data_IF_670281311694
#
_entry.id   IF_670281311694
#
_cell.length_a   1.000
_cell.length_b   1.000
_cell.length_c   1.000
_cell.angle_alpha   90.00
_cell.angle_beta   90.00
_cell.angle_gamma   90.00
#
_symmetry.space_group_name_H-M   'P 1'
#
loop_
_entity.id
_entity.type
_entity.pdbx_description
1 polymer ?
#
# COMPACT_ATOMS: atom_id res chain seq x y z
N UNK A 1 -7.80 48.09 56.60
CA UNK A 1 -9.20 47.92 55.57
C UNK A 1 -8.41 48.68 54.50
N UNK A 2 -8.11 48.42 53.24
CA UNK A 2 -7.78 46.90 52.67
C UNK A 2 -6.95 47.24 52.13
N UNK A 3 -5.56 46.17 51.72
CA UNK A 3 -5.02 45.86 50.24
C UNK A 3 -5.64 44.57 49.65
N UNK A 4 -5.91 44.14 49.03
CA UNK A 4 -6.71 43.26 48.81
C UNK A 4 -7.33 43.48 47.36
N UNK A 5 -6.25 43.18 46.45
CA UNK A 5 -7.23 43.43 44.95
C UNK A 5 -5.34 43.94 44.11
N UNK A 6 -4.51 42.55 44.05
CA UNK A 6 -3.57 42.47 42.59
C UNK A 6 -2.80 41.23 42.63
N UNK A 7 -3.33 40.38 43.21
CA UNK A 7 -2.95 39.13 43.26
C UNK A 7 -4.14 38.17 42.84
N UNK A 8 -5.45 38.41 42.10
CA UNK A 8 -6.58 37.38 40.85
C UNK A 8 -6.26 37.20 40.01
N UNK A 9 -5.67 37.94 38.85
CA UNK A 9 -5.04 38.58 37.47
C UNK A 9 -4.02 37.34 37.26
N UNK A 10 -2.79 37.14 38.27
CA UNK A 10 -1.90 36.77 37.75
C UNK A 10 -1.75 35.19 38.29
N UNK A 11 -3.12 34.88 38.64
CA UNK A 11 -3.33 33.08 38.84
C UNK A 11 -3.88 32.26 38.03
N UNK A 12 -4.51 32.95 37.10
CA UNK A 12 -5.72 33.05 35.99
C UNK A 12 -4.54 33.03 34.50
N UNK A 13 -3.98 33.41 34.56
CA UNK A 13 -2.48 33.43 33.39
C UNK A 13 -1.69 32.71 33.18
N UNK A 14 -1.47 31.50 34.47
CA UNK A 14 -0.43 30.68 35.14
C UNK A 14 -1.45 28.99 34.80
N UNK A 15 -2.41 28.97 34.74
CA UNK A 15 -2.86 27.65 34.66
C UNK A 15 -3.90 27.44 33.14
N UNK A 16 -3.72 27.92 32.15
CA UNK A 16 -4.41 28.22 30.84
C UNK A 16 -3.35 27.77 29.89
N UNK A 17 -1.53 27.54 30.99
CA UNK A 17 -0.49 27.53 30.43
C UNK A 17 -0.02 25.77 30.42
N UNK A 18 -0.93 24.77 31.12
CA UNK A 18 -0.27 23.48 31.77
C UNK A 18 -1.34 22.48 31.28
N UNK A 19 -2.18 22.68 30.28
CA UNK A 19 -3.23 22.03 29.23
C UNK A 19 -2.74 22.12 27.67
N UNK A 20 -1.51 22.43 27.55
CA UNK A 20 -0.88 22.06 26.27
C UNK A 20 -0.37 20.73 26.80
N UNK A 21 -1.55 19.91 26.45
CA UNK A 21 -0.76 18.26 25.95
C UNK A 21 -1.23 18.53 24.84
N UNK A 22 0.50 18.29 23.76
CA UNK A 22 0.29 18.32 22.39
C UNK A 22 -0.43 17.38 21.95
N UNK A 23 -1.68 17.71 21.97
CA UNK A 23 -2.56 16.59 21.49
C UNK A 23 -2.11 16.05 20.27
N UNK A 24 -1.17 14.56 20.48
CA UNK A 24 -0.85 14.03 19.29
C UNK A 24 -1.52 14.40 17.98
N UNK A 25 -1.35 14.75 16.99
CA UNK A 25 -1.99 15.41 15.74
C UNK A 25 -2.60 13.91 15.26
N UNK A 26 -3.71 13.96 15.37
CA UNK A 26 -4.64 12.79 15.07
C UNK A 26 -4.49 12.44 13.68
N UNK A 27 -3.85 11.34 13.37
CA UNK A 27 -3.90 11.14 12.01
C UNK A 27 -5.40 10.79 11.18
N UNK A 28 -5.59 11.69 9.78
CA UNK A 28 -6.70 11.02 9.02
C UNK A 28 -6.93 10.20 9.29
N UNK A 29 -8.50 9.46 9.15
CA UNK A 29 -8.40 8.30 8.96
C UNK A 29 -8.76 7.44 7.05
N UNK A 30 -8.66 7.07 6.52
CA UNK A 30 -9.02 6.29 5.50
C UNK A 30 -9.90 5.55 5.37
N UNK A 31 -11.13 5.43 5.64
CA UNK A 31 -12.25 4.14 5.60
C UNK A 31 -12.04 3.46 4.12
N UNK A 32 -12.04 2.46 3.49
CA UNK A 32 -11.93 1.56 2.71
C UNK A 32 -13.05 0.62 2.92
N UNK A 33 -13.71 0.38 1.50
CA UNK A 33 -13.93 -1.01 1.22
C UNK A 33 -14.21 -1.14 -0.34
N UNK A 34 -13.66 -2.54 -0.79
CA UNK A 34 -14.41 -2.89 -2.12
C UNK A 34 -15.73 -1.91 -2.74
N UNK A 35 -15.57 -2.37 -4.07
CA UNK A 35 -17.05 -1.74 -4.34
C UNK A 35 -17.59 -0.81 -3.94
N UNK A 36 -17.52 0.11 -2.38
CA UNK A 36 -18.12 0.89 -2.38
C UNK A 36 -18.01 2.86 -2.74
N UNK A 37 -19.27 3.21 -3.17
CA UNK A 37 -19.08 4.32 -3.77
C UNK A 37 -18.39 5.37 -3.07
N UNK A 38 -17.49 6.70 -3.98
CA UNK A 38 -15.98 7.42 -3.47
C UNK A 38 -16.93 8.68 -2.30
N UNK A 39 -18.18 8.73 -2.82
CA UNK A 39 -18.86 9.53 -1.66
C UNK A 39 -18.97 9.03 -0.37
N UNK A 40 -19.65 7.69 -0.66
CA UNK A 40 -19.12 6.76 1.00
C UNK A 40 -17.95 7.00 1.55
N UNK A 41 -16.61 6.60 1.18
CA UNK A 41 -15.50 6.82 1.46
C UNK A 41 -15.31 8.03 1.75
N UNK A 42 -15.77 9.31 1.21
CA UNK A 42 -15.63 10.23 1.66
C UNK A 42 -16.27 10.72 2.99
N UNK A 43 -17.35 10.27 3.22
CA UNK A 43 -18.03 10.69 4.27
C UNK A 43 -18.03 9.34 5.72
N UNK A 44 -17.10 8.76 5.40
CA UNK A 44 -16.76 7.78 6.22
C UNK A 44 -15.54 8.29 6.69
N UNK A 45 -14.22 8.87 6.03
CA UNK A 45 -13.39 9.35 6.07
C UNK A 45 -12.82 10.89 6.38
N UNK A 46 -11.95 10.60 7.77
CA UNK A 46 -11.70 12.00 8.43
C UNK A 46 -10.56 12.84 7.35
N UNK A 47 -10.20 12.17 6.50
CA UNK A 47 -9.31 12.17 5.15
C UNK A 47 -10.10 13.14 4.32
N UNK A 48 -9.84 14.37 3.92
CA UNK A 48 -10.22 15.36 2.62
C UNK A 48 -9.70 14.50 1.53
N UNK A 49 -10.62 13.91 0.71
CA UNK A 49 -9.47 13.65 -0.21
C UNK A 49 -10.06 15.24 -1.42
N UNK A 50 -9.61 15.09 -2.67
CA UNK A 50 -9.12 15.92 -3.55
C UNK A 50 -10.54 16.12 -4.63
N UNK A 51 -10.84 17.63 -4.93
CA UNK A 51 -12.54 17.63 -5.97
C UNK A 51 -12.50 16.49 -6.98
N UNK A 52 -11.12 15.80 -7.57
CA UNK A 52 -11.06 14.91 -8.40
C UNK A 52 -12.07 13.52 -8.09
N UNK A 53 -11.82 13.78 -7.02
CA UNK A 53 -12.39 12.36 -6.11
C UNK A 53 -13.83 12.10 -5.92
N UNK A 54 -14.08 13.30 -5.83
CA UNK A 54 -15.28 13.66 -5.65
C UNK A 54 -16.45 14.39 -6.86
N UNK A 55 -15.78 14.21 -7.69
CA UNK A 55 -16.39 14.14 -9.06
C UNK A 55 -16.91 13.02 -9.51
N UNK A 56 -16.37 11.73 -8.80
CA UNK A 56 -16.35 10.68 -9.05
C UNK A 56 -16.25 9.83 -10.38
N UNK A 57 -15.25 10.67 -10.97
CA UNK A 57 -14.19 10.85 -12.63
C UNK A 57 -13.43 9.66 -11.88
N UNK A 58 -13.38 8.43 -12.70
CA UNK A 58 -12.64 7.71 -12.85
C UNK A 58 -11.31 7.76 -12.88
N UNK A 59 -10.27 7.26 -11.84
CA UNK A 59 -8.79 8.11 -11.04
C UNK A 59 -8.22 7.03 -10.15
N UNK A 60 -7.31 7.57 -9.84
CA UNK A 60 -6.49 7.16 -9.22
C UNK A 60 -5.65 8.31 -8.27
N UNK A 61 -5.80 8.12 -6.85
CA UNK A 61 -5.65 8.88 -5.89
C UNK A 61 -3.99 8.13 -5.40
N UNK A 62 -3.60 9.39 -5.09
CA UNK A 62 -1.87 8.71 -4.64
C UNK A 62 -2.34 9.39 -3.04
N UNK A 63 -1.78 8.94 -1.98
CA UNK A 63 -2.13 9.68 -0.87
C UNK A 63 -0.67 8.96 0.37
N UNK A 64 0.10 10.73 0.21
CA UNK A 64 1.49 10.26 0.79
C UNK A 64 1.17 10.98 2.52
N UNK A 65 0.38 11.70 2.66
CA UNK A 65 0.28 11.89 3.67
C UNK A 65 -0.05 11.12 4.90
N UNK A 66 0.60 11.05 6.18
CA UNK A 66 0.52 10.17 7.30
C UNK A 66 -1.35 10.00 7.43
N UNK A 67 -1.30 9.02 7.37
CA UNK A 67 -3.30 8.56 7.75
C UNK A 67 -3.25 7.00 8.26
N UNK A 68 -4.33 6.83 8.96
CA UNK A 68 -4.64 5.52 9.54
C UNK A 68 -5.75 4.75 8.55
N UNK A 69 -5.20 4.20 7.24
CA UNK A 69 -6.11 3.02 6.63
C UNK A 69 -6.78 2.26 7.44
N UNK A 70 -8.04 2.57 6.93
CA UNK A 70 -8.80 1.31 7.53
C UNK A 70 -9.92 0.52 6.92
N UNK A 71 -9.66 -0.67 6.37
CA UNK A 71 -10.71 -1.57 5.77
C UNK A 71 -11.53 -2.16 6.62
N UNK A 72 -12.89 -2.21 6.26
CA UNK A 72 -14.09 -2.83 6.73
C UNK A 72 -15.08 -3.27 6.15
N UNK A 73 -15.46 -4.44 5.93
CA UNK A 73 -16.54 -4.90 4.91
C UNK A 73 -17.06 -5.96 6.29
N UNK A 74 -18.12 -6.26 5.75
CA UNK A 74 -18.61 -7.77 6.16
C UNK A 74 -18.09 -9.03 6.93
N UNK A 75 -17.19 -9.14 6.16
CA UNK A 75 -16.31 -10.25 5.79
C UNK A 75 -14.49 -10.04 6.45
N UNK A 76 -14.07 -8.79 6.74
CA UNK A 76 -12.53 -8.52 6.39
C UNK A 76 -12.68 -7.12 7.26
N UNK A 77 -12.24 -6.74 8.46
CA UNK A 77 -11.51 -5.81 8.81
C UNK A 77 -9.92 -5.71 9.40
N UNK A 78 -9.50 -4.60 8.54
CA UNK A 78 -8.19 -4.68 9.18
C UNK A 78 -7.33 -2.97 8.75
N UNK A 79 -6.83 -2.79 9.71
CA UNK A 79 -6.43 -1.56 10.11
C UNK A 79 -4.72 -1.63 9.83
N UNK A 80 -4.35 -0.48 9.33
CA UNK A 80 -2.87 0.02 9.13
C UNK A 80 -2.58 1.60 9.43
N UNK A 81 -1.66 2.03 10.66
CA UNK A 81 -1.11 3.17 10.91
C UNK A 81 0.05 3.34 10.14
N UNK A 82 -0.08 4.52 8.99
CA UNK A 82 0.96 4.98 8.28
C UNK A 82 1.44 6.18 8.69
N UNK A 83 2.48 6.07 9.42
CA UNK A 83 3.03 7.47 10.04
C UNK A 83 3.56 8.62 9.57
N UNK A 84 3.56 8.12 7.67
CA UNK A 84 3.94 8.99 6.96
C UNK A 84 4.76 9.94 7.50
N UNK A 85 6.52 9.36 7.20
CA UNK A 85 7.37 10.59 7.17
C UNK A 85 8.08 10.35 5.47
N UNK A 86 9.09 11.51 5.28
CA UNK A 86 9.83 11.79 4.43
C UNK A 86 10.14 10.72 3.16
N UNK A 87 10.14 9.41 3.74
CA UNK A 87 10.62 7.89 3.13
C UNK A 87 9.16 7.14 2.83
N UNK A 88 8.25 7.67 3.36
CA UNK A 88 6.62 6.25 3.29
C UNK A 88 6.04 6.63 1.73
N UNK A 89 6.18 5.45 1.14
CA UNK A 89 6.01 5.23 -0.52
C UNK A 89 4.18 5.34 -0.22
N UNK A 90 3.64 5.97 -1.25
CA UNK A 90 2.03 6.56 -1.27
C UNK A 90 1.11 5.07 -1.10
N UNK A 91 -0.04 5.85 -0.25
CA UNK A 91 -1.66 4.54 -0.85
C UNK A 91 -2.45 4.77 -2.17
N UNK A 92 -2.45 4.05 -3.09
CA UNK A 92 -3.09 3.91 -4.23
C UNK A 92 -4.34 3.42 -3.82
N UNK A 93 -5.08 4.32 -4.27
CA UNK A 93 -6.47 4.10 -4.61
C UNK A 93 -7.42 4.21 -5.75
N UNK A 94 -7.43 3.05 -6.61
CA UNK A 94 -8.19 3.18 -7.91
C UNK A 94 -9.59 2.67 -7.51
N UNK A 95 -10.34 3.80 -8.96
CA UNK A 95 -11.82 3.79 -8.47
C UNK A 95 -12.16 3.87 -9.99
N UNK A 96 -13.04 3.00 -10.59
CA UNK A 96 -13.72 2.49 -11.74
C UNK A 96 -14.92 3.30 -12.03
N UNK A 97 -14.60 3.06 -13.43
CA UNK A 97 -15.55 4.11 -14.06
C UNK A 97 -17.69 4.89 -14.02
N UNK A 98 -17.45 6.31 -14.09
CA UNK A 98 -19.28 6.28 -14.35
C UNK A 98 -19.03 6.61 -16.26
N UNK A 99 -19.73 5.59 -16.73
CA UNK A 99 -19.74 4.61 -18.14
C UNK A 99 -19.97 5.90 -18.99
N UNK A 100 -21.46 6.51 -18.73
CA UNK A 100 -22.00 7.95 -19.34
C UNK A 100 -22.68 8.26 -18.00
N UNK A 101 -23.15 9.75 -18.39
CA UNK A 101 -24.09 10.51 -17.62
C UNK A 101 -25.34 9.96 -17.96
N UNK A 102 -25.12 9.17 -16.63
CA UNK A 102 -26.56 8.09 -15.57
C UNK A 102 -26.11 7.37 -15.00
N UNK A 103 -24.41 6.67 -15.41
CA UNK A 103 -24.49 5.75 -14.73
C UNK A 103 -24.19 6.11 -13.60
N UNK A 104 -24.23 4.88 -12.56
CA UNK A 104 -23.72 4.46 -11.10
C UNK A 104 -22.42 5.54 -10.86
N UNK A 105 -22.38 6.37 -9.64
CA UNK A 105 -21.22 6.64 -8.77
C UNK A 105 -19.74 5.71 -9.09
N UNK A 106 -18.45 6.56 -9.18
CA UNK A 106 -17.66 5.69 -9.48
C UNK A 106 -17.54 4.72 -8.20
N UNK A 107 -17.24 3.64 -8.06
CA UNK A 107 -16.78 2.85 -6.94
C UNK A 107 -15.09 2.21 -6.91
N UNK A 108 -14.64 1.93 -5.44
CA UNK A 108 -13.35 1.81 -5.57
C UNK A 108 -13.22 0.29 -5.75
N UNK A 109 -12.33 0.37 -7.25
CA UNK A 109 -12.09 -1.10 -7.71
C UNK A 109 -10.80 -1.85 -6.97
N UNK A 110 -9.64 -0.68 -6.64
CA UNK A 110 -8.83 -1.56 -5.93
C UNK A 110 -8.11 -0.29 -5.16
N UNK A 111 -7.05 -0.98 -4.25
CA UNK A 111 -6.23 -0.10 -3.61
C UNK A 111 -5.28 -1.06 -3.37
N UNK A 112 -4.10 0.09 -2.74
CA UNK A 112 -2.67 -0.19 -2.71
C UNK A 112 -2.03 0.05 -1.50
N UNK A 113 -1.19 -0.55 -0.68
CA UNK A 113 -0.29 0.69 0.57
C UNK A 113 0.82 -0.24 0.94
N UNK A 114 1.54 0.55 1.65
CA UNK A 114 3.25 -0.12 2.06
C UNK A 114 2.97 -0.11 3.51
N UNK A 115 2.83 -1.17 4.30
CA UNK A 115 1.97 -1.61 5.92
C UNK A 115 3.12 -1.01 6.81
N UNK A 116 4.55 -0.77 6.20
CA UNK A 116 5.83 -1.00 6.80
C UNK A 116 6.50 0.36 6.60
N UNK A 117 7.75 0.59 7.43
CA UNK A 117 8.66 1.43 6.97
C UNK A 117 9.06 0.99 5.27
N UNK A 118 9.74 2.11 4.62
CA UNK A 118 10.25 2.00 3.60
C UNK A 118 11.85 1.64 3.85
N UNK A 119 12.47 0.77 3.00
CA UNK A 119 14.06 0.23 3.03
C UNK A 119 14.24 0.05 4.11
N UNK A 120 13.59 -1.06 4.35
CA UNK A 120 14.31 -2.46 5.32
C UNK A 120 14.90 -3.42 4.67
N UNK A 121 15.18 -4.41 5.80
CA UNK A 121 16.52 -5.35 5.25
C UNK A 121 15.31 -6.55 4.80
N UNK A 122 15.81 -7.27 3.92
CA UNK A 122 15.16 -9.12 3.20
C UNK A 122 14.66 -9.48 4.25
N UNK A 123 14.68 -9.89 5.42
CA UNK A 123 14.38 -10.41 6.64
C UNK A 123 13.38 -10.06 6.90
N UNK A 124 13.45 -9.02 7.55
CA UNK A 124 12.40 -7.65 8.39
C UNK A 124 11.17 -7.99 7.16
N UNK A 125 11.77 -7.59 5.90
CA UNK A 125 10.08 -7.48 4.92
C UNK A 125 9.91 -9.00 4.50
N UNK A 126 10.18 -10.11 4.85
CA UNK A 126 9.73 -11.72 4.64
C UNK A 126 9.15 -11.70 5.65
N UNK A 127 9.46 -11.57 7.51
CA UNK A 127 8.83 -11.53 8.33
C UNK A 127 7.48 -10.99 8.69
N UNK A 128 7.22 -9.72 7.86
CA UNK A 128 6.22 -8.90 7.53
C UNK A 128 5.32 -9.87 6.83
N UNK A 129 5.56 -10.16 5.21
CA UNK A 129 4.61 -11.13 4.65
C UNK A 129 4.06 -11.78 5.32
N UNK A 130 4.86 -12.85 6.03
CA UNK A 130 4.66 -14.08 6.87
C UNK A 130 3.39 -13.50 7.92
N UNK A 131 3.80 -12.91 8.53
CA UNK A 131 2.29 -12.28 9.77
C UNK A 131 1.16 -11.78 8.86
N UNK A 132 1.17 -10.79 7.52
CA UNK A 132 0.21 -10.48 7.38
C UNK A 132 -0.45 -11.55 6.35
N UNK A 133 -0.33 -12.66 5.71
CA UNK A 133 -0.68 -13.46 5.25
C UNK A 133 -1.11 -14.12 6.14
N UNK A 134 -0.29 -14.61 7.58
CA UNK A 134 -1.23 -15.39 8.63
C UNK A 134 -2.24 -14.80 9.30
N UNK A 135 -2.24 -13.27 9.00
CA UNK A 135 -3.07 -12.23 9.55
C UNK A 135 -4.77 -13.09 8.75
N UNK A 136 -4.41 -12.74 7.28
CA UNK A 136 -5.58 -12.78 6.05
C UNK A 136 -5.84 -14.13 6.78
N UNK A 137 -5.57 -15.16 6.51
CA UNK A 137 -6.37 -16.33 6.38
C UNK A 137 -6.40 -16.67 8.01
N UNK A 138 -6.01 -16.03 8.71
CA UNK A 138 -7.08 -16.17 10.47
C UNK A 138 -8.29 -15.29 10.09
N UNK A 139 -8.61 -14.64 9.48
CA UNK A 139 -9.47 -14.04 9.03
C UNK A 139 -10.56 -14.96 7.64
N UNK A 140 -10.43 -16.09 7.54
CA UNK A 140 -10.82 -17.22 6.47
C UNK A 140 -10.46 -17.09 5.26
N UNK A 141 -9.40 -16.16 4.85
CA UNK A 141 -8.76 -15.89 3.35
C UNK A 141 -8.39 -17.45 2.62
N UNK A 142 -8.17 -17.82 1.55
CA UNK A 142 -7.69 -18.86 1.37
C UNK A 142 -6.36 -18.81 0.24
N UNK A 143 -5.07 -19.58 0.81
CA UNK A 143 -4.29 -18.92 -0.05
C UNK A 143 -4.14 -19.48 -1.33
N UNK A 144 -3.88 -19.25 -2.50
CA UNK A 144 -4.13 -19.87 -3.74
C UNK A 144 -2.31 -19.47 -4.37
N UNK A 145 -1.64 -19.88 -3.39
CA UNK A 145 -0.23 -19.78 -4.19
C UNK A 145 0.20 -20.82 -5.02
N UNK A 146 0.36 -20.43 -5.97
CA UNK A 146 1.10 -20.64 -7.57
C UNK A 146 2.23 -20.79 -7.55
N UNK A 147 2.68 -21.84 -7.91
CA UNK A 147 4.46 -21.80 -8.15
C UNK A 147 4.76 -20.77 -8.70
N UNK A 148 5.66 -19.75 -8.26
CA UNK A 148 6.00 -18.65 -8.33
C UNK A 148 5.74 -18.18 -9.39
N UNK A 149 6.63 -18.75 -10.72
CA UNK A 149 6.45 -18.99 -12.00
C UNK A 149 5.58 -17.95 -12.65
N UNK A 150 4.16 -18.59 -12.64
CA UNK A 150 3.24 -17.52 -13.01
C UNK A 150 2.90 -16.43 -12.27
N UNK A 151 3.53 -15.38 -11.74
CA UNK A 151 3.51 -14.27 -11.02
C UNK A 151 4.79 -13.33 -11.26
N UNK A 152 5.54 -13.33 -11.80
CA UNK A 152 7.31 -13.01 -12.12
C UNK A 152 6.58 -11.27 -13.01
N UNK A 153 6.40 -10.19 -12.91
CA UNK A 153 7.70 -9.62 -13.98
C UNK A 153 9.10 -9.77 -13.93
N UNK A 154 9.93 -10.44 -14.08
CA UNK A 154 11.34 -10.66 -14.37
C UNK A 154 11.47 -9.79 -15.72
N UNK A 155 11.98 -8.72 -15.51
CA UNK A 155 12.99 -8.09 -16.61
C UNK A 155 14.24 -8.45 -17.24
N UNK A 156 14.12 -9.48 -16.89
CA UNK A 156 15.51 -10.32 -18.24
C UNK A 156 15.66 -12.02 -18.19
N UNK A 157 16.14 -12.27 -19.23
CA UNK A 157 16.33 -13.80 -19.85
C UNK A 157 16.90 -14.99 -19.02
N UNK A 158 17.03 -14.47 -17.78
CA UNK A 158 17.96 -15.59 -16.97
C UNK A 158 17.43 -16.79 -16.52
N UNK A 159 18.36 -17.87 -16.26
CA UNK A 159 17.29 -19.13 -15.90
C UNK A 159 16.68 -19.00 -14.68
N UNK A 160 15.30 -19.94 -14.89
CA UNK A 160 14.37 -19.93 -14.17
C UNK A 160 14.83 -21.14 -13.16
N UNK A 161 15.35 -20.69 -11.70
CA UNK A 161 15.33 -21.56 -10.59
C UNK A 161 14.20 -21.86 -10.27
N UNK A 162 13.26 -22.64 -9.87
CA UNK A 162 12.50 -23.66 -9.18
C UNK A 162 12.32 -22.71 -7.59
N UNK A 163 12.11 -21.91 -7.08
CA UNK A 163 11.34 -21.37 -6.60
C UNK A 163 9.70 -21.75 -5.46
N UNK A 164 9.50 -22.28 -3.76
CA UNK A 164 7.99 -22.87 -4.67
C UNK A 164 7.90 -22.45 -2.96
N UNK A 165 8.82 -21.97 -2.07
CA UNK A 165 8.37 -21.57 -0.91
C UNK A 165 8.98 -20.26 -0.25
N UNK A 166 7.92 -19.26 0.34
CA UNK A 166 8.12 -18.10 0.77
C UNK A 166 9.92 -18.24 1.94
N UNK A 167 10.49 -19.86 2.45
CA UNK A 167 11.46 -19.71 2.79
C UNK A 167 12.36 -19.53 2.27
N UNK A 168 12.39 -19.51 0.78
CA UNK A 168 13.51 -18.69 -0.52
C UNK A 168 13.68 -17.78 -1.13
N UNK A 169 12.69 -16.79 -0.45
CA UNK A 169 12.50 -15.78 -0.64
C UNK A 169 14.17 -14.56 -0.59
N UNK A 170 14.50 -15.17 0.47
CA UNK A 170 15.19 -14.33 0.94
C UNK A 170 16.56 -14.22 0.35
N UNK A 171 16.91 -15.93 0.17
CA UNK A 171 18.14 -16.06 -1.09
C UNK A 171 17.76 -15.89 -2.24
N UNK A 172 16.83 -15.48 -3.05
CA UNK A 172 16.53 -15.03 -3.98
C UNK A 172 17.07 -13.93 -4.73
N UNK A 173 16.74 -12.86 -3.06
CA UNK A 173 17.29 -11.81 -3.67
C UNK A 173 19.10 -11.27 -3.55
N UNK A 174 19.27 -11.95 -2.43
CA UNK A 174 21.09 -12.18 -2.14
C UNK A 174 21.46 -12.61 -3.39
N UNK A 175 20.95 -13.75 -4.38
CA UNK A 175 21.57 -13.96 -5.59
C UNK A 175 21.56 -12.54 -6.67
N UNK A 176 22.04 -11.62 -7.04
CA UNK A 176 22.79 -10.69 -7.37
C UNK A 176 22.38 -10.86 -9.20
N UNK A 177 22.37 -11.73 -9.44
CA UNK A 177 22.14 -12.33 -10.97
C UNK A 177 21.12 -12.25 -11.19
N UNK A 178 19.78 -12.65 -10.60
CA UNK A 178 18.77 -12.13 -10.65
C UNK A 178 17.83 -10.35 -10.44
N UNK A 179 17.55 -9.52 -11.54
CA UNK A 179 17.29 -8.55 -11.22
C UNK A 179 15.77 -7.85 -11.19
N UNK A 180 15.40 -8.46 -10.03
CA UNK A 180 14.20 -8.62 -9.23
C UNK A 180 13.56 -7.12 -8.81
N UNK A 181 12.75 -6.72 -9.09
CA UNK A 181 12.06 -5.07 -8.73
C UNK A 181 10.93 -5.49 -7.62
N UNK A 182 10.16 -6.45 -8.15
CA UNK A 182 9.51 -6.35 -7.36
C UNK A 182 9.02 -8.14 -7.30
N UNK A 183 8.55 -8.87 -6.19
CA UNK A 183 8.18 -10.32 -6.63
C UNK A 183 6.95 -10.24 -5.90
N UNK A 184 5.83 -10.91 -6.36
CA UNK A 184 4.71 -11.40 -5.54
C UNK A 184 4.96 -12.50 -4.82
N UNK A 185 4.82 -12.43 -3.53
CA UNK A 185 5.00 -13.85 -2.90
C UNK A 185 3.49 -14.01 -1.95
N UNK A 186 2.42 -13.68 -1.82
CA UNK A 186 0.97 -14.46 -1.47
C UNK A 186 -0.04 -14.08 -2.68
N UNK A 187 -0.47 -14.98 -2.78
CA UNK A 187 -2.17 -14.56 -3.27
C UNK A 187 -3.16 -14.99 -2.23
N UNK A 188 -3.82 -14.48 -1.90
CA UNK A 188 -5.64 -14.72 -1.05
C UNK A 188 -6.46 -14.30 -1.16
N UNK A 189 -7.27 -15.09 -1.18
CA UNK A 189 -8.80 -14.54 -2.34
C UNK A 189 -9.51 -15.56 -0.93
N UNK A 190 -11.29 -14.87 -1.01
CA UNK A 190 -12.15 -14.94 -0.18
C UNK A 190 -13.26 -14.11 -0.60
N UNK A 191 -14.42 -15.32 -1.80
CA UNK A 191 -15.14 -13.97 -2.04
C UNK A 191 -14.95 -13.51 -2.54
N UNK A 192 -15.98 -12.23 -3.82
CA UNK A 192 -15.15 -11.09 -4.22
C UNK A 192 -13.91 -10.89 -4.09
N UNK A 193 -13.36 -11.14 -3.40
CA UNK A 193 -11.99 -10.02 -2.95
C UNK A 193 -10.51 -11.16 -3.00
N UNK A 194 -9.54 -10.17 -3.61
CA UNK A 194 -8.01 -10.89 -3.87
C UNK A 194 -7.65 -9.93 -3.37
N UNK A 195 -6.75 -10.85 -2.24
CA UNK A 195 -5.36 -9.68 -1.61
C UNK A 195 -3.96 -10.33 -2.11
N UNK A 196 -3.00 -9.59 -2.84
CA UNK A 196 -1.85 -9.47 -3.05
C UNK A 196 -0.84 -8.87 -2.09
N UNK A 197 0.28 -9.63 -1.36
CA UNK A 197 1.29 -9.62 -0.77
C UNK A 197 2.02 -9.22 -1.63
N UNK A 198 3.26 -8.22 -2.22
CA UNK A 198 4.10 -8.02 -3.03
C UNK A 198 5.29 -7.78 -1.99
N UNK A 199 6.48 -8.44 -2.40
CA UNK A 199 8.15 -7.76 -1.95
C UNK A 199 8.33 -6.83 -2.78
N UNK A 200 8.80 -5.64 -2.54
CA UNK A 200 9.07 -4.52 -3.54
C UNK A 200 10.97 -4.34 -3.04
N UNK A 201 11.94 -4.66 -4.29
CA UNK A 201 13.17 -4.48 -4.09
C UNK A 201 13.18 -2.77 -4.71
N UNK A 202 13.02 -1.49 -3.79
CA UNK A 202 12.35 -0.35 -3.40
C UNK A 202 14.25 0.48 -4.21
N UNK A 203 15.24 -0.35 -3.75
CA UNK A 203 16.78 0.39 -4.44
C UNK A 203 16.90 -0.18 -6.25
N UNK A 204 16.09 -1.59 -6.44
CA UNK A 204 16.26 -1.52 -8.05
C UNK A 204 14.98 -1.18 -8.50
N UNK A 205 13.88 -0.69 -8.18
CA UNK A 205 12.85 -0.42 -8.71
C UNK A 205 12.95 0.97 -8.84
N UNK A 206 13.59 1.74 -7.99
CA UNK A 206 13.67 3.57 -7.50
C UNK A 206 15.24 4.27 -7.87
N UNK A 207 15.52 3.38 -7.50
CA UNK A 207 17.21 3.58 -6.94
C UNK A 207 17.73 3.40 -5.15
N UNK A 208 18.94 3.58 -5.25
CA UNK A 208 19.19 4.03 -3.50
C UNK A 208 18.39 5.31 -2.92
N UNK A 209 18.13 5.15 -1.81
CA UNK A 209 17.68 6.74 -1.45
C UNK A 209 19.11 7.51 -0.86
N UNK A 210 20.26 6.40 -0.75
CA UNK A 210 21.08 7.18 0.31
C UNK A 210 22.75 7.56 -0.94
N UNK A 211 22.74 7.02 -1.88
CA UNK A 211 23.50 6.79 -3.23
C UNK A 211 22.90 7.80 -4.23
N UNK A 212 23.00 9.14 -4.19
CA UNK A 212 22.89 10.15 -5.33
C UNK A 212 23.30 9.80 -6.78
N UNK A 213 24.09 8.80 -6.96
CA UNK A 213 24.79 8.37 -8.12
C UNK A 213 24.07 7.48 -8.67
N UNK A 214 23.28 6.92 -8.02
CA UNK A 214 22.25 5.51 -8.35
C UNK A 214 21.05 6.28 -8.91
N UNK A 215 21.44 6.75 -10.28
CA UNK A 215 20.77 6.96 -11.23
C UNK A 215 19.59 5.77 -12.04
N UNK A 216 18.48 5.72 -11.35
CA UNK A 216 16.79 4.66 -11.14
C UNK A 216 16.62 4.64 -12.51
N UNK A 217 17.09 5.94 -13.82
CA UNK A 217 16.61 5.78 -14.98
C UNK A 217 18.24 4.89 -16.19
N UNK A 218 19.12 4.02 -14.97
CA UNK A 218 20.02 3.05 -15.89
C UNK A 218 19.72 2.36 -16.35
N UNK A 219 20.40 1.99 -17.31
CA UNK A 219 20.16 0.66 -17.83
C UNK A 219 19.99 -0.67 -16.86
N UNK A 220 19.37 -1.55 -16.78
CA UNK A 220 19.54 -2.56 -16.15
C UNK A 220 21.33 -3.32 -15.45
N UNK A 221 21.34 -3.53 -16.76
CA UNK A 221 22.91 -4.65 -16.59
C UNK A 221 23.60 -3.53 -16.36
N UNK A 222 23.83 -2.04 -16.28
CA UNK A 222 24.70 -1.44 -15.52
C UNK A 222 24.76 -1.73 -13.89
N UNK A 223 22.98 -1.46 -13.64
CA UNK A 223 22.83 -1.19 -12.29
C UNK A 223 23.07 -2.67 -11.46
N UNK A 224 22.90 -3.74 -12.25
CA UNK A 224 23.27 -4.83 -11.81
C UNK A 224 25.04 -5.15 -11.90
N UNK A 225 25.68 -4.94 -12.72
CA UNK A 225 27.17 -4.89 -12.53
C UNK A 225 27.59 -3.94 -11.63
N UNK A 226 27.22 -3.00 -11.17
CA UNK A 226 27.60 -2.30 -10.31
C UNK A 226 27.02 -2.43 -8.68
N UNK A 227 26.11 -2.69 -8.58
CA UNK A 227 25.73 -3.53 -7.52
C UNK A 227 26.49 -4.83 -7.04
N UNK A 228 26.93 -5.68 -8.01
CA UNK A 228 28.08 -6.85 -8.09
C UNK A 228 29.06 -6.40 -7.64
N UNK A 229 29.71 -5.48 -8.17
CA UNK A 229 31.07 -4.58 -7.72
C UNK A 229 30.94 -4.17 -6.14
N UNK A 230 29.62 -3.64 -6.26
CA UNK A 230 29.72 -2.24 -4.78
C UNK A 230 29.61 -3.11 -3.52
N UNK A 231 28.91 -4.61 -3.63
CA UNK A 231 28.48 -5.07 -2.33
C UNK A 231 28.65 -6.51 -2.40
N UNK A 232 29.03 -6.85 -1.45
CA UNK A 232 29.46 -8.38 -0.99
C UNK A 232 27.90 -8.92 -0.13
N UNK A 233 27.87 -10.24 -1.04
CA UNK A 233 26.54 -10.95 -0.24
C UNK A 233 26.50 -11.03 1.58
N UNK A 234 27.29 -10.16 2.45
CA UNK A 234 27.05 -10.11 3.67
C UNK A 234 26.72 -8.55 3.82
N UNK A 235 26.63 -7.48 2.54
CA UNK A 235 26.14 -6.72 2.79
C UNK A 235 24.51 -6.45 2.53
N UNK A 236 24.63 -7.08 1.17
CA UNK A 236 23.44 -7.44 0.83
C UNK A 236 22.31 -7.99 1.81
N UNK A 237 22.55 -8.62 2.36
CA UNK A 237 21.63 -9.49 3.66
C UNK A 237 21.34 -8.11 4.44
N UNK A 238 21.83 -7.54 5.02
CA UNK A 238 21.53 -6.50 5.82
C UNK A 238 21.23 -5.13 4.98
N UNK A 239 20.99 -5.38 4.18
CA UNK A 239 21.01 -3.36 3.23
C UNK A 239 19.31 -3.16 3.45
N UNK A 240 19.38 -2.28 3.83
CA UNK A 240 17.79 -1.88 3.98
C UNK A 240 17.39 -1.16 2.41
N UNK A 241 16.69 -1.71 1.35
CA UNK A 241 16.37 -2.06 0.23
C UNK A 241 15.07 -2.44 -0.03
N UNK A 242 14.17 -2.88 1.09
CA UNK A 242 13.10 -3.98 0.36
C UNK A 242 11.80 -2.71 1.27
N UNK A 243 10.82 -3.34 0.65
CA UNK A 243 9.25 -3.12 1.27
C UNK A 243 8.21 -3.66 1.11
N UNK A 244 7.00 -3.89 1.66
CA UNK A 244 6.25 -4.79 1.62
C UNK A 244 5.15 -3.62 0.99
N UNK A 245 4.40 -4.55 0.13
CA UNK A 245 3.17 -3.97 -0.77
C UNK A 245 2.12 -4.69 -0.95
N UNK A 246 1.11 -4.52 0.16
CA UNK A 246 -0.49 -5.08 0.00
C UNK A 246 -1.37 -4.36 -1.52
N UNK A 247 -1.95 -5.44 -1.66
CA UNK A 247 -2.77 -5.29 -2.86
C UNK A 247 -4.24 -5.38 -2.58
N UNK A 248 -5.03 -4.75 -2.82
CA UNK A 248 -6.50 -5.41 -2.82
C UNK A 248 -6.93 -5.21 -4.45
N UNK A 249 -8.04 -5.98 -4.41
CA UNK A 249 -8.67 -6.09 -6.05
C UNK A 249 -9.98 -7.19 -5.88
N UNK A 250 -10.39 -6.68 -6.87
CA UNK A 250 -12.01 -7.64 -6.91
C UNK A 250 -11.06 -9.24 -7.65
N UNK A 251 -11.77 -10.51 -7.06
CA UNK A 251 -11.45 -11.40 -8.33
C UNK A 251 -11.65 -11.43 -9.79
N UNK A 252 -11.13 -12.50 -10.54
CA UNK A 252 -11.28 -12.21 -12.04
C UNK A 252 -12.80 -12.53 -12.15
N UNK A 253 -13.32 -12.94 -11.15
CA UNK A 253 -15.11 -13.78 -11.98
C UNK A 253 -15.54 -12.17 -11.38
N UNK A 254 -15.22 -11.80 -10.05
CA UNK A 254 -16.20 -10.49 -9.73
C UNK A 254 -16.07 -9.32 -10.74
N UNK A 255 -14.43 -9.37 -11.41
CA UNK A 255 -14.71 -7.93 -12.28
C UNK A 255 -15.28 -8.53 -13.80
N UNK A 256 -15.14 -10.10 -13.99
CA UNK A 256 -16.48 -9.98 -15.07
C UNK A 256 -17.57 -9.77 -15.04
N UNK A 257 -18.08 -10.18 -13.78
CA UNK A 257 -19.65 -9.65 -13.57
C UNK A 257 -19.65 -8.43 -13.17
N UNK A 258 -19.07 -7.67 -12.90
CA UNK A 258 -19.42 -5.75 -13.15
C UNK A 258 -19.49 -5.96 -14.49
N UNK A 259 -17.98 -6.49 -15.25
CA UNK A 259 -18.00 -5.70 -16.77
C UNK A 259 -19.40 -5.94 -17.34
N UNK A 260 -20.41 -7.33 -17.18
CA UNK A 260 -21.73 -8.01 -17.69
C UNK A 260 -22.58 -6.64 -17.14
N UNK A 261 -22.39 -6.57 -15.94
CA UNK A 261 -23.44 -5.83 -15.09
C UNK A 261 -23.62 -3.99 -16.39
N UNK A 262 -22.42 -3.66 -16.53
CA UNK A 262 -22.05 -2.29 -16.99
C UNK A 262 -22.43 -2.53 -18.35
N UNK A 263 -22.12 -3.23 -18.83
CA UNK A 263 -22.62 -3.82 -20.39
C UNK A 263 -24.24 -4.04 -20.83
N UNK A 264 -24.81 -4.40 -19.40
CA UNK A 264 -26.47 -4.47 -19.39
C UNK A 264 -26.94 -3.03 -19.57
N UNK A 265 -26.31 -1.95 -18.27
CA UNK A 265 -26.93 -1.11 -18.07
C UNK A 265 -26.68 0.40 -19.34
N UNK A 266 -25.58 -0.08 -20.38
CA UNK A 266 -25.56 0.86 -21.49
C UNK A 266 -26.46 0.26 -22.37
N UNK A 267 -26.65 -1.13 -22.72
CA UNK A 267 -27.66 -1.45 -23.86
C UNK A 267 -29.11 -0.72 -23.10
N UNK A 268 -29.58 -0.49 -21.91
CA UNK A 268 -31.26 0.09 -21.35
C UNK A 268 -31.36 1.58 -21.49
N UNK A 269 -30.08 2.42 -21.65
CA UNK A 269 -29.81 3.46 -22.14
C UNK A 269 -29.77 3.94 -23.50
N UNK A 270 -29.67 2.73 -24.58
CA UNK A 270 -29.56 3.11 -25.71
C UNK A 270 -31.15 2.54 -26.37
N UNK A 271 -32.05 2.27 -25.54
CA UNK A 271 -33.73 1.69 -25.99
C UNK A 271 -34.33 2.59 -25.04
#
# INVERSE_FOLDING_TARGET
>A
MKIIKLCACLILLHFSVACADQAKPVLPVIQLRMDAPVSEVQAKSSYQFDQKFLKGVPGKEYITTPHVLFYKDTDLEFRVEKKGDIRSLATYLGYEIRHFEGAPESLISHFSFFPIDDYVDAHTAVEQIKKFRDVFISQGFVSTDKPWLDSYVISSEQPQKYLTSLEGLESLFLNSQSYVKQIRAVVLKKNSIEIKIDIVNLRRKYGSRTDADDKDYAPTEDRIAREIRSLTPAELKTEPSYSVQIIFSPTRERSNQRSEEIEMLRRAEEK
#
